data_IF_673212189746
#
_entry.id   IF_673212189746
#
_cell.length_a   1.000
_cell.length_b   1.000
_cell.length_c   1.000
_cell.angle_alpha   90.00
_cell.angle_beta   90.00
_cell.angle_gamma   90.00
#
_symmetry.space_group_name_H-M   'P 1'
#
loop_
_entity.id
_entity.type
_entity.pdbx_description
1 polymer ?
#
# COMPACT_ATOMS: atom_id res chain seq x y z
N UNK A 1 -24.16 10.32 2.11
CA UNK A 1 -22.99 10.50 3.00
C UNK A 1 -22.56 11.77 3.44
N UNK A 2 -23.06 11.81 4.64
CA UNK A 2 -22.77 13.06 5.67
C UNK A 2 -20.78 13.39 5.25
N UNK A 3 -20.80 13.96 6.25
CA UNK A 3 -19.45 14.57 6.71
C UNK A 3 -18.65 13.69 7.67
N UNK A 4 -17.97 12.92 7.13
CA UNK A 4 -17.24 11.70 8.10
C UNK A 4 -18.35 10.24 8.11
N UNK A 5 -18.93 10.48 6.95
CA UNK A 5 -19.58 8.74 7.15
C UNK A 5 -18.31 8.11 6.10
N UNK A 6 -18.17 6.91 6.96
CA UNK A 6 -17.00 5.85 6.36
C UNK A 6 -17.73 5.48 4.78
N UNK A 7 -17.47 5.84 3.76
CA UNK A 7 -17.84 5.50 2.52
C UNK A 7 -17.51 4.29 1.67
N UNK A 8 -16.36 3.77 2.14
CA UNK A 8 -15.73 2.39 1.95
C UNK A 8 -14.72 2.20 2.53
N UNK A 9 -14.43 0.78 3.16
CA UNK A 9 -13.36 0.22 3.45
C UNK A 9 -13.04 -0.89 2.63
N UNK A 10 -11.69 -0.96 2.61
CA UNK A 10 -11.16 -2.44 1.58
C UNK A 10 -10.11 -3.12 2.38
N UNK A 11 -9.61 -4.42 2.19
CA UNK A 11 -8.84 -4.95 2.22
C UNK A 11 -7.39 -4.98 2.18
N UNK A 12 -6.45 -4.97 2.59
CA UNK A 12 -4.90 -5.52 2.58
C UNK A 12 -4.31 -6.33 1.57
N UNK A 13 -5.48 -7.34 1.54
CA UNK A 13 -4.88 -8.70 1.21
C UNK A 13 -4.45 -8.53 -0.36
N UNK A 14 -3.20 -8.66 -0.37
CA UNK A 14 -2.84 -8.33 -1.92
C UNK A 14 -2.94 -7.45 -2.96
N UNK A 15 -2.98 -5.81 -1.71
CA UNK A 15 -2.81 -4.95 -2.36
C UNK A 15 -1.54 -4.82 -2.49
N UNK A 16 -1.58 -3.79 -3.67
CA UNK A 16 -0.04 -3.16 -3.90
C UNK A 16 -0.17 -1.58 -4.11
N UNK A 17 0.91 -0.84 -3.92
CA UNK A 17 1.39 0.36 -3.86
C UNK A 17 2.88 0.58 -4.24
N UNK A 18 2.82 1.49 -4.76
CA UNK A 18 3.98 2.64 -5.64
C UNK A 18 3.77 4.00 -5.62
N UNK A 19 4.65 4.63 -6.64
CA UNK A 19 5.00 5.88 -6.79
C UNK A 19 4.04 5.86 -8.18
N UNK A 20 2.90 6.92 -8.01
CA UNK A 20 2.40 7.60 -9.45
C UNK A 20 2.99 8.33 -10.70
N UNK A 21 3.89 7.55 -11.22
CA UNK A 21 5.09 8.44 -11.96
C UNK A 21 4.35 9.22 -13.05
N UNK A 22 3.25 8.47 -14.14
CA UNK A 22 2.70 8.46 -14.72
C UNK A 22 1.78 9.78 -14.38
N UNK A 23 1.61 9.99 -13.20
CA UNK A 23 0.77 11.12 -13.46
C UNK A 23 0.87 12.69 -12.99
N UNK A 24 1.03 13.03 -14.08
CA UNK A 24 2.34 14.33 -13.90
C UNK A 24 1.23 15.66 -13.26
N UNK A 25 -0.12 15.72 -13.46
CA UNK A 25 -1.18 17.07 -12.55
C UNK A 25 -0.27 17.25 -11.38
N UNK A 26 -0.43 16.74 -10.31
CA UNK A 26 0.22 16.49 -9.20
C UNK A 26 2.09 15.99 -8.52
N UNK A 27 2.19 16.46 -7.23
CA UNK A 27 3.19 15.91 -7.38
C UNK A 27 2.67 14.58 -6.13
N UNK A 28 4.10 14.25 -5.50
CA UNK A 28 3.90 13.21 -4.96
C UNK A 28 2.39 12.27 -4.12
N UNK A 29 2.03 11.41 -5.69
CA UNK A 29 0.94 10.64 -6.10
C UNK A 29 1.34 9.50 -5.86
N UNK A 30 0.52 8.80 -4.89
CA UNK A 30 0.87 7.23 -4.77
C UNK A 30 -0.07 6.34 -5.45
N UNK A 31 -0.20 5.55 -6.39
CA UNK A 31 -0.88 4.39 -6.77
C UNK A 31 -1.24 3.11 -5.69
N UNK A 32 -2.38 3.22 -5.38
CA UNK A 32 -2.64 2.15 -5.01
C UNK A 32 -3.35 0.82 -5.57
N UNK A 33 -3.83 0.02 -5.65
CA UNK A 33 -4.63 -1.31 -6.16
C UNK A 33 -5.26 -2.19 -4.90
N UNK A 34 -6.04 -1.89 -4.56
CA UNK A 34 -6.99 -2.61 -3.41
C UNK A 34 -8.39 -3.38 -3.93
N UNK A 35 -8.69 -4.87 -3.79
CA UNK A 35 -9.67 -5.65 -4.38
C UNK A 35 -10.13 -5.31 -5.80
N UNK A 36 -9.08 -4.89 -6.44
CA UNK A 36 -9.39 -4.97 -7.97
C UNK A 36 -9.69 -3.57 -8.65
N UNK A 37 -9.81 -2.49 -7.52
CA UNK A 37 -9.72 -0.98 -8.07
C UNK A 37 -8.54 -0.49 -8.14
N UNK A 38 -8.19 0.94 -8.69
CA UNK A 38 -7.42 1.15 -8.61
C UNK A 38 -7.10 2.69 -8.52
N UNK A 39 -6.75 3.09 -7.37
CA UNK A 39 -6.42 4.87 -6.90
C UNK A 39 -5.09 5.73 -7.02
N UNK A 40 -5.36 6.83 -7.10
CA UNK A 40 -4.30 8.07 -6.96
C UNK A 40 -4.31 8.43 -5.27
N UNK A 41 -3.68 8.70 -4.46
CA UNK A 41 -3.73 9.22 -3.44
C UNK A 41 -2.77 9.91 -3.28
N UNK A 42 -2.66 11.59 -3.20
CA UNK A 42 -1.61 13.02 -2.69
C UNK A 42 -1.43 12.62 -1.64
N UNK A 43 0.36 12.55 -1.56
CA UNK A 43 0.76 13.06 0.03
C UNK A 43 1.38 14.17 0.26
N UNK A 44 0.96 14.49 1.41
CA UNK A 44 1.39 16.21 1.27
C UNK A 44 3.09 16.54 0.99
N UNK A 45 4.05 15.53 1.40
CA UNK A 45 5.29 16.02 0.77
C UNK A 45 6.32 14.19 0.52
N UNK A 46 7.21 14.73 0.27
CA UNK A 46 8.33 13.43 -0.40
C UNK A 46 8.33 12.40 1.06
N UNK A 47 8.41 12.78 2.31
CA UNK A 47 8.78 11.68 3.25
C UNK A 47 7.34 11.24 3.11
N UNK A 48 6.55 12.07 3.19
CA UNK A 48 4.88 10.77 3.52
C UNK A 48 4.80 10.39 1.98
N UNK A 49 5.35 10.64 1.14
CA UNK A 49 5.06 9.08 -0.08
C UNK A 49 5.68 7.74 0.87
N UNK A 50 7.05 8.45 1.05
CA UNK A 50 7.71 6.93 1.44
C UNK A 50 6.94 6.11 2.47
N UNK A 51 6.56 6.82 3.47
CA UNK A 51 5.90 6.30 5.02
C UNK A 51 4.68 6.04 4.16
N UNK A 52 4.36 6.28 3.97
CA UNK A 52 2.58 5.70 3.13
C UNK A 52 2.52 4.48 2.44
N UNK A 53 3.88 4.28 1.55
CA UNK A 53 3.92 3.27 0.59
C UNK A 53 4.32 1.85 1.48
N UNK A 54 5.60 2.85 2.51
CA UNK A 54 6.31 1.34 3.46
C UNK A 54 5.05 0.81 4.37
N UNK A 55 3.99 1.84 4.72
CA UNK A 55 3.05 1.67 5.84
C UNK A 55 1.70 0.31 4.91
N UNK A 56 1.53 0.59 3.84
CA UNK A 56 1.26 0.12 2.72
C UNK A 56 1.53 -1.48 2.76
N UNK A 57 2.69 -1.44 2.28
CA UNK A 57 3.77 -2.87 2.03
C UNK A 57 3.84 -3.77 3.68
N UNK A 58 4.00 -3.01 4.78
CA UNK A 58 3.68 -3.53 5.91
C UNK A 58 2.57 -4.06 6.45
N UNK A 59 1.41 -3.47 6.50
CA UNK A 59 -0.05 -3.82 6.31
C UNK A 59 -0.51 -5.18 5.23
N UNK A 60 -0.09 -5.13 3.99
CA UNK A 60 -0.28 -6.01 3.11
C UNK A 60 0.72 -7.72 3.32
N UNK A 61 1.93 -7.08 4.37
CA UNK A 61 2.28 -8.45 4.88
C UNK A 61 1.77 -9.25 5.85
N UNK A 62 1.06 -8.47 6.57
CA UNK A 62 0.23 -8.91 7.44
C UNK A 62 -1.27 -9.52 7.38
N UNK A 63 -1.86 -9.02 6.14
CA UNK A 63 -3.49 -8.80 6.17
C UNK A 63 -3.36 -10.78 5.81
N UNK A 64 -2.83 -11.65 5.39
CA UNK A 64 -3.27 -12.62 4.83
C UNK A 64 -2.93 -13.51 5.88
N UNK A 65 -3.84 -14.37 6.67
CA UNK A 65 -3.93 -15.77 7.05
C UNK A 65 -2.31 -15.93 7.51
N UNK A 66 -2.13 -16.38 8.59
CA UNK A 66 -0.54 -16.94 8.71
C UNK A 66 -0.73 -18.05 7.93
N UNK A 67 -1.32 -19.40 7.74
CA UNK A 67 -1.44 -20.49 6.89
C UNK A 67 -1.12 -20.20 5.14
N UNK A 68 -1.33 -18.95 5.34
CA UNK A 68 -1.33 -18.18 3.55
C UNK A 68 -0.17 -17.12 3.51
N UNK A 69 0.55 -16.51 4.55
CA UNK A 69 1.56 -15.93 4.28
C UNK A 69 3.14 -16.50 4.06
N UNK A 70 3.88 -16.11 2.98
CA UNK A 70 4.97 -16.37 2.86
C UNK A 70 6.02 -16.08 3.85
N UNK A 71 6.80 -17.85 4.72
CA UNK A 71 7.70 -17.32 5.63
C UNK A 71 8.68 -16.54 5.11
N UNK A 72 9.30 -15.74 6.42
CA UNK A 72 10.54 -14.77 5.77
C UNK A 72 11.25 -15.65 5.89
N UNK A 73 12.23 -15.85 4.79
CA UNK A 73 13.77 -16.27 4.11
C UNK A 73 14.59 -15.78 4.92
N UNK A 74 15.09 -16.38 6.14
CA UNK A 74 15.93 -16.37 7.26
C UNK A 74 17.37 -15.73 6.09
N UNK A 75 17.91 -15.44 7.09
CA UNK A 75 19.53 -15.02 6.35
C UNK A 75 19.97 -15.78 5.77
N UNK A 76 20.86 -15.41 4.77
CA UNK A 76 21.64 -17.06 3.92
C UNK A 76 22.86 -16.74 4.15
N UNK A 77 23.02 -18.11 4.90
CA UNK A 77 24.44 -17.86 5.74
C UNK A 77 25.46 -18.75 4.33
N UNK A 78 26.59 -18.54 4.05
CA UNK A 78 27.66 -18.54 2.77
C UNK A 78 27.96 -20.20 3.17
N UNK A 79 28.12 -21.03 2.45
CA UNK A 79 28.38 -22.44 2.75
C UNK A 79 30.09 -22.26 2.45
#
# INVERSE_FOLDING_TARGET
>A
PGKGDLIRAYTLQHAESGLGNDYLKRKNVIRVRLEGEQFLLQAADVPSVVEWIEGFHAGTNISLDLDHRVMPKGPMFPR
#
